data_IF_256068222382
#
_entry.id   IF_256068222382
#
_cell.length_a   1.000
_cell.length_b   1.000
_cell.length_c   1.000
_cell.angle_alpha   90.00
_cell.angle_beta   90.00
_cell.angle_gamma   90.00
#
_symmetry.space_group_name_H-M   'P 1'
#
loop_
_entity.id
_entity.type
_entity.pdbx_description
1 polymer ?
#
# COMPACT_ATOMS: atom_id res chain seq x y z
N UNK A 1 16.27 8.30 -28.56
CA UNK A 1 17.70 7.82 -28.29
C UNK A 1 17.41 6.67 -28.25
N UNK A 2 18.26 5.51 -29.46
CA UNK A 2 18.02 3.95 -28.99
C UNK A 2 19.11 4.06 -27.70
N UNK A 3 19.07 2.39 -28.24
CA UNK A 3 19.71 1.45 -27.42
C UNK A 3 21.22 1.51 -27.69
N UNK A 4 22.42 1.43 -27.10
CA UNK A 4 23.69 1.37 -27.37
C UNK A 4 23.77 -0.18 -28.31
N UNK A 5 24.83 0.10 -29.45
CA UNK A 5 24.52 -0.84 -30.16
C UNK A 5 25.06 -3.11 -29.47
N UNK A 6 25.67 -2.60 -28.76
CA UNK A 6 25.92 -3.83 -28.11
C UNK A 6 25.16 -4.23 -26.91
N UNK A 7 23.83 -4.04 -27.16
CA UNK A 7 22.91 -4.20 -25.82
C UNK A 7 21.67 -4.88 -26.57
N UNK A 8 21.69 -6.37 -26.70
CA UNK A 8 20.25 -6.87 -27.68
C UNK A 8 18.92 -6.87 -26.52
N UNK A 9 18.11 -6.13 -26.75
CA UNK A 9 16.72 -6.44 -25.75
C UNK A 9 15.95 -7.72 -26.75
N UNK A 10 15.45 -8.91 -25.49
CA UNK A 10 14.83 -10.17 -26.73
C UNK A 10 13.84 -10.75 -25.55
N UNK A 11 12.90 -11.11 -25.44
CA UNK A 11 12.34 -12.13 -23.96
C UNK A 11 13.08 -13.57 -23.42
N UNK A 12 13.05 -13.62 -22.87
CA UNK A 12 13.91 -14.42 -21.17
C UNK A 12 13.37 -15.82 -22.04
N UNK A 13 14.90 -16.51 -21.44
CA UNK A 13 14.40 -17.78 -21.45
C UNK A 13 14.96 -18.21 -20.10
N UNK A 14 14.85 -20.29 -19.68
CA UNK A 14 15.05 -20.10 -18.50
C UNK A 14 16.61 -20.03 -18.20
N UNK A 15 17.79 -20.48 -19.27
CA UNK A 15 18.84 -20.08 -19.21
C UNK A 15 20.04 -18.58 -18.66
N UNK A 16 18.29 -17.56 -18.98
CA UNK A 16 18.82 -16.32 -18.46
C UNK A 16 18.25 -16.52 -16.61
N UNK A 17 17.91 -17.20 -16.43
CA UNK A 17 17.37 -16.78 -14.38
C UNK A 17 18.57 -16.70 -13.66
N UNK A 18 19.71 -17.35 -13.78
CA UNK A 18 20.87 -17.20 -13.07
C UNK A 18 21.37 -15.75 -13.02
N UNK A 19 21.54 -15.31 -14.34
CA UNK A 19 21.67 -14.11 -14.61
C UNK A 19 20.91 -13.13 -13.82
N UNK A 20 19.31 -13.26 -13.96
CA UNK A 20 18.01 -12.33 -13.66
C UNK A 20 18.23 -12.42 -11.81
N UNK A 21 18.28 -13.84 -11.83
CA UNK A 21 18.27 -13.62 -10.12
C UNK A 21 19.77 -12.68 -9.64
N UNK A 22 21.04 -13.02 -10.38
CA UNK A 22 21.87 -12.16 -9.85
C UNK A 22 21.70 -10.46 -10.40
N UNK A 23 20.66 -10.02 -11.07
CA UNK A 23 20.94 -8.61 -11.62
C UNK A 23 19.49 -7.73 -10.23
N UNK A 24 18.64 -8.73 -9.97
CA UNK A 24 17.62 -8.72 -9.35
C UNK A 24 17.88 -8.68 -7.67
N UNK A 25 19.15 -9.45 -7.39
CA UNK A 25 19.58 -9.48 -5.84
C UNK A 25 20.60 -8.25 -5.95
N UNK A 26 21.69 -8.01 -6.64
CA UNK A 26 22.33 -6.88 -6.65
C UNK A 26 21.19 -4.91 -6.65
N UNK A 27 20.02 -4.97 -7.56
CA UNK A 27 19.59 -3.79 -7.72
C UNK A 27 18.26 -4.14 -6.65
N UNK A 28 18.03 -4.67 -5.63
CA UNK A 28 17.20 -4.60 -4.27
C UNK A 28 17.65 -5.00 -3.06
N UNK A 29 18.59 -5.36 -3.19
CA UNK A 29 19.18 -6.07 -2.04
C UNK A 29 19.21 -7.27 -1.50
N UNK A 30 18.07 -7.93 -2.07
CA UNK A 30 18.23 -9.64 -1.87
C UNK A 30 19.35 -10.43 -1.67
N UNK A 31 18.61 -11.25 -0.69
CA UNK A 31 19.53 -12.90 -0.62
C UNK A 31 19.56 -13.57 -2.04
N UNK A 32 21.00 -13.47 -2.68
CA UNK A 32 21.31 -14.79 -3.62
C UNK A 32 20.68 -16.02 -3.44
N UNK A 33 20.43 -16.36 -2.58
CA UNK A 33 19.39 -17.71 -1.95
C UNK A 33 18.16 -17.15 -1.88
N UNK A 34 17.16 -16.81 -2.54
CA UNK A 34 15.59 -16.92 -2.63
C UNK A 34 15.08 -18.50 -2.17
N UNK A 35 14.07 -18.82 -1.43
CA UNK A 35 13.95 -20.22 -1.08
C UNK A 35 13.14 -20.76 -2.18
N UNK A 36 13.35 -22.31 -2.61
CA UNK A 36 13.28 -22.63 -3.60
C UNK A 36 11.63 -22.77 -3.82
N UNK A 37 10.40 -23.21 -2.74
CA UNK A 37 9.25 -23.22 -3.03
C UNK A 37 9.19 -21.52 -3.37
N UNK A 38 9.36 -20.31 -3.01
CA UNK A 38 9.29 -18.92 -3.17
C UNK A 38 9.59 -18.60 -4.63
N UNK A 39 10.42 -19.42 -5.12
CA UNK A 39 11.07 -19.13 -6.83
C UNK A 39 10.16 -19.35 -7.73
N UNK A 40 9.82 -20.91 -7.47
CA UNK A 40 8.72 -21.86 -8.29
C UNK A 40 7.67 -21.17 -8.20
N UNK A 41 6.65 -20.66 -6.72
CA UNK A 41 5.54 -19.59 -6.71
C UNK A 41 5.79 -18.06 -7.34
N UNK A 42 6.93 -17.68 -7.37
CA UNK A 42 7.05 -16.13 -8.27
C UNK A 42 7.00 -16.54 -9.52
N UNK A 43 7.39 -17.53 -9.76
CA UNK A 43 7.70 -18.13 -11.46
C UNK A 43 5.92 -18.46 -12.21
N UNK A 44 5.28 -18.40 -11.30
CA UNK A 44 4.13 -19.06 -11.75
C UNK A 44 2.88 -17.41 -11.51
N UNK A 45 3.26 -16.31 -10.92
CA UNK A 45 2.64 -14.95 -10.89
C UNK A 45 3.24 -14.15 -12.17
N UNK A 46 4.75 -14.58 -12.59
CA UNK A 46 4.95 -13.80 -13.36
C UNK A 46 6.25 -14.92 -14.23
N UNK A 47 5.50 -15.50 -15.60
CA UNK A 47 5.95 -16.32 -16.35
C UNK A 47 7.59 -15.85 -16.86
N UNK A 48 8.38 -16.54 -17.28
CA UNK A 48 9.26 -16.46 -18.29
C UNK A 48 9.15 -15.53 -19.24
N UNK A 49 8.35 -16.10 -20.15
CA UNK A 49 7.65 -16.28 -21.05
C UNK A 49 7.11 -14.91 -21.22
N UNK A 50 6.90 -13.70 -20.36
CA UNK A 50 6.06 -12.78 -20.12
C UNK A 50 7.57 -11.76 -19.97
N UNK A 51 8.60 -12.20 -18.94
CA UNK A 51 10.25 -11.69 -19.32
C UNK A 51 10.77 -11.49 -20.54
N UNK A 52 11.86 -9.69 -19.97
CA UNK A 52 12.16 -9.30 -21.18
C UNK A 52 13.86 -9.04 -20.49
N UNK A 53 14.63 -9.37 -21.20
CA UNK A 53 15.76 -8.71 -20.75
C UNK A 53 16.56 -8.71 -21.99
N UNK A 54 17.72 -7.45 -21.09
CA UNK A 54 18.63 -6.82 -22.05
C UNK A 54 19.94 -7.18 -21.77
N UNK A 55 20.58 -7.88 -22.87
CA UNK A 55 21.90 -8.48 -23.16
C UNK A 55 22.86 -7.93 -23.49
N UNK A 56 23.78 -7.79 -22.44
CA UNK A 56 25.85 -7.48 -23.46
C UNK A 56 26.56 -7.74 -23.02
N UNK A 57 27.16 -7.99 -24.11
CA UNK A 57 28.64 -9.30 -23.39
C UNK A 57 28.21 -10.79 -23.19
N UNK A 58 26.74 -11.21 -23.29
CA UNK A 58 26.86 -12.29 -22.96
C UNK A 58 25.92 -12.26 -21.41
N UNK A 59 25.51 -11.54 -20.90
CA UNK A 59 25.00 -10.91 -19.79
C UNK A 59 23.58 -10.45 -19.44
N UNK A 60 23.13 -10.85 -18.56
CA UNK A 60 21.92 -10.34 -18.37
C UNK A 60 22.12 -8.48 -17.72
N UNK A 61 21.90 -7.81 -18.68
CA UNK A 61 22.20 -6.16 -17.41
C UNK A 61 20.91 -5.09 -17.77
N UNK A 62 20.05 -5.67 -18.23
CA UNK A 62 18.56 -4.84 -18.01
C UNK A 62 17.05 -6.35 -17.93
N UNK A 63 16.38 -6.56 -16.75
CA UNK A 63 15.39 -7.12 -16.92
C UNK A 63 13.81 -6.43 -16.46
N UNK A 64 12.65 -6.84 -17.16
CA UNK A 64 11.46 -6.24 -16.67
C UNK A 64 10.33 -7.65 -17.02
N UNK A 65 9.53 -7.64 -16.59
CA UNK A 65 8.29 -8.62 -16.70
C UNK A 65 7.07 -8.05 -16.59
N UNK A 66 5.91 -8.69 -16.66
CA UNK A 66 5.14 -8.25 -16.65
C UNK A 66 3.47 -9.86 -16.30
N UNK A 67 2.55 -9.32 -16.14
CA UNK A 67 1.90 -10.32 -15.85
C UNK A 67 0.43 -9.79 -15.82
N UNK A 68 -0.89 -10.52 -16.72
CA UNK A 68 -2.17 -9.69 -16.18
C UNK A 68 -2.99 -9.95 -15.21
N UNK A 69 -3.40 -8.83 -14.64
CA UNK A 69 -3.73 -8.86 -13.12
C UNK A 69 -5.42 -8.40 -12.88
N UNK A 70 -6.37 -9.17 -12.35
CA UNK A 70 -7.57 -8.70 -12.38
C UNK A 70 -7.49 -7.03 -10.95
N UNK A 71 -7.63 -6.27 -11.50
CA UNK A 71 -7.95 -4.68 -10.65
C UNK A 71 -9.24 -4.23 -10.14
N UNK A 72 -9.45 -4.29 -9.08
CA UNK A 72 -10.40 -3.84 -8.26
C UNK A 72 -10.24 -2.02 -9.06
N UNK A 73 -11.48 -1.22 -9.29
CA UNK A 73 -11.48 -0.27 -9.78
C UNK A 73 -12.40 0.59 -8.55
N UNK A 74 -12.81 1.92 -8.78
CA UNK A 74 -14.23 2.74 -8.05
C UNK A 74 -15.23 1.94 -8.94
N UNK A 75 -16.05 1.51 -8.37
CA UNK A 75 -17.87 0.51 -8.91
C UNK A 75 -17.33 -1.26 -8.62
N UNK A 76 -18.69 -1.95 -8.87
CA UNK A 76 -18.62 -3.68 -8.85
C UNK A 76 -17.75 -4.08 -9.32
N UNK A 77 -16.76 -4.00 -10.62
CA UNK A 77 -16.47 -4.58 -11.83
C UNK A 77 -15.06 -4.40 -11.57
N UNK A 78 -14.38 -5.40 -11.44
CA UNK A 78 -13.08 -5.48 -11.80
C UNK A 78 -12.64 -5.37 -13.65
N UNK A 79 -11.37 -4.52 -13.83
CA UNK A 79 -10.57 -4.23 -14.94
C UNK A 79 -9.38 -5.64 -15.08
N UNK A 80 -8.88 -6.00 -16.08
CA UNK A 80 -7.99 -6.98 -16.40
C UNK A 80 -7.07 -6.15 -16.78
N UNK A 81 -5.80 -5.86 -16.17
CA UNK A 81 -4.46 -4.81 -16.49
C UNK A 81 -3.45 -5.27 -16.73
N UNK A 82 -2.10 -4.56 -17.12
CA UNK A 82 -0.88 -5.47 -16.90
C UNK A 82 0.15 -5.00 -15.79
N UNK A 83 -0.04 -5.73 -14.59
CA UNK A 83 0.96 -5.96 -13.82
C UNK A 83 2.50 -6.04 -13.71
N UNK A 84 3.45 -5.08 -13.99
CA UNK A 84 5.00 -5.24 -13.65
C UNK A 84 5.54 -5.75 -12.74
N UNK A 85 6.66 -5.93 -12.79
CA UNK A 85 7.47 -6.53 -11.83
C UNK A 85 9.17 -6.83 -12.32
N UNK A 86 10.02 -6.80 -11.42
CA UNK A 86 11.35 -6.65 -11.80
C UNK A 86 12.33 -5.93 -12.22
N UNK A 87 12.08 -4.76 -12.43
CA UNK A 87 12.45 -4.04 -13.15
C UNK A 87 13.86 -3.26 -12.60
N UNK A 88 14.87 -3.68 -13.63
CA UNK A 88 16.00 -3.46 -13.11
C UNK A 88 17.02 -3.15 -14.41
N UNK A 89 17.90 -2.68 -14.00
CA UNK A 89 19.06 -2.00 -14.67
C UNK A 89 20.28 -1.89 -14.38
N UNK A 90 21.29 -2.49 -14.64
CA UNK A 90 22.71 -3.26 -13.85
C UNK A 90 23.50 -1.74 -13.69
N UNK A 91 23.88 -1.70 -12.66
CA UNK A 91 24.72 -0.34 -12.25
C UNK A 91 25.83 0.42 -12.87
N UNK A 92 26.79 -0.69 -13.84
CA UNK A 92 27.10 -0.37 -15.10
C UNK A 92 26.52 0.22 -16.09
N UNK A 93 25.34 -0.12 -16.56
CA UNK A 93 25.03 0.13 -17.75
C UNK A 93 23.54 0.74 -17.82
N UNK A 94 23.21 1.27 -16.46
CA UNK A 94 22.53 3.13 -16.08
C UNK A 94 22.96 3.79 -17.46
N UNK A 95 21.76 4.96 -17.64
CA UNK A 95 21.53 5.88 -18.62
C UNK A 95 22.14 5.46 -19.71
N UNK A 96 22.21 4.47 -20.17
CA UNK A 96 22.55 3.84 -21.95
C UNK A 96 20.99 3.67 -22.34
N UNK A 97 20.42 4.15 -22.38
CA UNK A 97 18.45 3.91 -23.18
C UNK A 97 18.04 2.77 -22.30
N UNK A 98 18.52 1.81 -22.18
CA UNK A 98 17.95 0.58 -21.52
C UNK A 98 16.40 0.58 -20.92
N UNK A 99 16.44 1.14 -19.84
CA UNK A 99 14.90 1.45 -19.41
C UNK A 99 13.76 1.72 -20.27
N UNK A 100 13.84 2.95 -20.89
CA UNK A 100 13.31 3.35 -22.10
C UNK A 100 12.49 2.13 -23.03
N UNK A 101 13.69 1.48 -23.33
CA UNK A 101 13.63 0.18 -24.49
C UNK A 101 12.86 -0.73 -23.86
N UNK A 102 13.06 -1.26 -22.44
CA UNK A 102 12.31 -2.46 -22.10
C UNK A 102 11.08 -1.96 -21.82
N UNK A 103 10.83 -0.21 -21.06
CA UNK A 103 9.54 0.04 -21.33
C UNK A 103 8.60 0.33 -22.52
N UNK A 104 9.36 0.69 -23.61
CA UNK A 104 8.59 0.74 -24.73
C UNK A 104 7.90 -0.13 -25.57
N UNK A 105 8.88 -1.69 -25.59
CA UNK A 105 8.48 -3.35 -25.75
C UNK A 105 6.94 -3.55 -24.96
N UNK A 106 7.44 -3.21 -23.70
CA UNK A 106 6.41 -3.72 -22.82
C UNK A 106 4.70 -2.90 -22.44
N UNK A 107 5.24 -1.35 -23.19
CA UNK A 107 3.91 -0.90 -23.49
C UNK A 107 3.25 -1.71 -24.85
N UNK A 108 3.89 -1.79 -25.73
CA UNK A 108 3.06 -1.89 -26.98
C UNK A 108 2.68 -3.60 -26.68
N UNK A 109 3.20 -4.39 -25.90
CA UNK A 109 3.02 -5.65 -25.63
C UNK A 109 1.44 -5.53 -24.57
N UNK A 110 1.26 -4.58 -23.86
CA UNK A 110 0.11 -4.31 -22.92
C UNK A 110 -0.95 -3.51 -23.90
N UNK A 111 -0.55 -2.94 -25.46
CA UNK A 111 -1.75 -2.00 -25.99
C UNK A 111 -1.73 -3.11 -27.08
N UNK A 112 -1.04 -3.91 -27.38
CA UNK A 112 -1.44 -4.86 -28.72
C UNK A 112 -2.07 -6.66 -27.60
N UNK A 113 -2.25 -6.52 -26.13
CA UNK A 113 -3.52 -7.10 -25.52
C UNK A 113 -4.36 -6.74 -25.22
N UNK A 114 -4.60 -5.30 -25.95
CA UNK A 114 -5.72 -4.59 -25.33
C UNK A 114 -6.25 -3.99 -23.87
N UNK A 115 -5.22 -3.76 -22.74
CA UNK A 115 -5.51 -3.74 -21.65
C UNK A 115 -5.76 -2.16 -21.21
N UNK A 116 -6.50 -1.79 -20.82
CA UNK A 116 -6.66 -0.20 -20.29
C UNK A 116 -5.53 0.50 -19.61
N UNK A 117 -4.95 -0.58 -18.57
CA UNK A 117 -4.01 0.11 -17.37
C UNK A 117 -2.88 -0.84 -17.37
N UNK A 118 -1.63 -0.10 -16.80
CA UNK A 118 -0.25 -0.84 -16.61
C UNK A 118 -0.10 -0.21 -15.28
N UNK A 119 -0.01 -1.36 -14.16
CA UNK A 119 0.67 -0.93 -12.45
C UNK A 119 1.31 -1.27 -12.48
N UNK A 120 1.80 -1.21 -11.19
CA UNK A 120 3.22 -1.71 -10.17
C UNK A 120 3.27 -1.14 -8.83
N UNK A 121 3.76 -1.52 -8.17
CA UNK A 121 4.67 -0.52 -6.45
C UNK A 121 6.19 -0.29 -7.39
N UNK A 122 6.16 0.52 -6.82
CA UNK A 122 7.55 1.86 -7.32
C UNK A 122 8.75 1.48 -6.12
N UNK A 123 10.26 1.36 -6.15
CA UNK A 123 11.23 1.39 -5.78
C UNK A 123 11.85 3.04 -5.42
N UNK A 124 11.05 3.84 -6.39
CA UNK A 124 12.06 5.10 -6.36
C UNK A 124 10.51 5.78 -7.51
N UNK A 125 10.43 6.99 -6.85
CA UNK A 125 9.21 7.82 -7.32
C UNK A 125 9.65 9.21 -8.30
N UNK A 126 11.01 8.77 -8.39
CA UNK A 126 11.31 10.06 -9.39
C UNK A 126 11.43 9.50 -10.72
N UNK A 127 11.50 7.78 -11.36
CA UNK A 127 11.85 7.32 -12.29
C UNK A 127 10.44 7.23 -13.31
N UNK A 128 8.85 7.24 -12.66
CA UNK A 128 8.31 6.57 -13.72
C UNK A 128 7.57 7.29 -14.35
N UNK A 129 7.21 8.71 -13.64
CA UNK A 129 6.13 9.77 -14.50
C UNK A 129 6.83 10.13 -15.70
N UNK A 130 7.99 9.73 -16.11
CA UNK A 130 8.43 10.30 -17.16
C UNK A 130 8.08 9.45 -18.61
N UNK A 131 7.37 8.37 -18.18
CA UNK A 131 6.93 7.00 -18.97
C UNK A 131 5.28 7.61 -18.62
N UNK A 132 4.63 7.82 -18.10
CA UNK A 132 2.90 8.51 -17.74
C UNK A 132 2.64 8.01 -16.71
N UNK A 133 3.43 7.08 -15.58
CA UNK A 133 2.71 6.74 -14.33
C UNK A 133 2.54 7.60 -13.28
N UNK A 134 1.64 7.71 -12.83
CA UNK A 134 0.95 8.45 -11.45
C UNK A 134 1.17 8.08 -10.42
N UNK A 135 1.53 8.15 -8.82
CA UNK A 135 1.22 7.20 -7.80
C UNK A 135 -0.36 7.39 -7.66
N UNK A 136 -1.43 6.12 -7.32
CA UNK A 136 -2.86 6.52 -7.33
C UNK A 136 -3.31 5.79 -6.01
N UNK A 137 -2.31 4.78 -5.71
CA UNK A 137 -2.84 4.47 -3.95
C UNK A 137 -1.59 5.06 -3.18
N UNK A 138 -1.10 5.95 -1.95
CA UNK A 138 -0.68 6.27 -1.05
C UNK A 138 -1.28 5.36 0.40
N UNK A 139 0.14 5.82 0.91
CA UNK A 139 0.50 4.67 2.46
C UNK A 139 1.21 5.44 3.59
N UNK A 140 0.57 5.18 4.82
CA UNK A 140 1.31 5.92 5.76
C UNK A 140 1.95 4.86 6.80
N UNK A 141 3.24 4.61 6.62
CA UNK A 141 3.81 3.72 8.15
C UNK A 141 3.41 4.44 8.90
N UNK A 142 2.82 3.99 9.89
CA UNK A 142 2.43 4.70 11.06
C UNK A 142 3.04 3.71 12.54
N UNK A 143 3.36 4.55 13.42
CA UNK A 143 3.94 3.81 14.96
C UNK A 143 2.61 3.87 15.89
N UNK A 144 2.21 3.14 16.89
CA UNK A 144 1.23 3.60 17.77
C UNK A 144 2.32 2.87 19.17
N UNK A 145 2.64 3.41 20.45
CA UNK A 145 2.90 3.16 21.42
C UNK A 145 2.04 2.47 22.23
N UNK A 146 1.62 0.98 22.41
CA UNK A 146 0.04 0.31 22.74
C UNK A 146 0.17 0.49 24.27
N UNK A 147 1.00 1.19 24.83
CA UNK A 147 0.59 1.64 26.39
C UNK A 147 -0.02 2.53 26.59
N UNK A 148 -0.30 3.58 25.88
CA UNK A 148 -1.17 4.47 25.82
C UNK A 148 -2.30 4.51 25.46
N UNK A 149 -2.75 3.29 24.22
CA UNK A 149 -3.68 3.03 23.36
C UNK A 149 -4.93 2.83 23.90
N UNK A 150 -5.69 3.55 24.01
CA UNK A 150 -7.15 3.48 25.23
C UNK A 150 -8.27 3.63 23.98
N UNK A 151 -9.16 2.84 23.86
CA UNK A 151 -10.37 2.59 22.74
C UNK A 151 -11.31 3.51 23.02
N UNK A 152 -12.16 4.65 22.59
CA UNK A 152 -12.72 5.21 22.58
C UNK A 152 -14.09 4.63 23.56
N UNK A 153 -15.01 4.61 24.56
CA UNK A 153 -16.36 4.34 24.97
C UNK A 153 -17.28 3.82 23.46
N UNK A 154 -17.12 4.61 22.25
CA UNK A 154 -18.56 4.33 21.30
C UNK A 154 -17.28 3.84 20.34
N UNK A 155 -16.29 3.39 20.39
CA UNK A 155 -15.60 2.23 19.16
C UNK A 155 -15.90 1.00 19.45
N UNK A 156 -16.29 -0.06 18.43
CA UNK A 156 -16.70 -1.08 18.57
C UNK A 156 -16.13 -2.00 18.75
N UNK A 157 -16.58 -2.95 19.61
CA UNK A 157 -15.91 -3.94 20.35
C UNK A 157 -16.57 -5.16 20.39
N UNK A 158 -16.73 -5.84 19.19
CA UNK A 158 -17.57 -7.56 18.68
C UNK A 158 -16.98 -8.58 19.40
N UNK A 159 -15.75 -8.77 20.09
CA UNK A 159 -14.84 -9.69 20.12
C UNK A 159 -14.79 -10.54 18.67
N UNK A 160 -15.23 -12.09 18.81
CA UNK A 160 -14.82 -12.52 17.98
C UNK A 160 -13.30 -13.02 17.17
N UNK A 161 -12.24 -12.13 17.61
CA UNK A 161 -10.86 -12.86 17.13
C UNK A 161 -10.42 -13.84 17.94
N UNK A 162 -9.92 -14.35 17.16
CA UNK A 162 -9.15 -15.95 17.13
C UNK A 162 -7.67 -15.72 16.89
N UNK A 163 -6.82 -16.43 18.08
CA UNK A 163 -5.33 -16.51 17.75
C UNK A 163 -5.50 -17.67 16.37
N UNK A 164 -4.75 -17.92 15.19
CA UNK A 164 -4.89 -19.01 14.52
C UNK A 164 -3.17 -19.40 13.93
N UNK A 165 -3.20 -20.62 14.29
CA UNK A 165 -1.86 -20.94 13.21
C UNK A 165 -1.74 -20.11 11.65
N UNK A 166 -0.60 -20.42 11.40
CA UNK A 166 -0.51 -19.98 9.81
C UNK A 166 -1.05 -21.22 8.69
N UNK A 167 -1.43 -21.76 8.80
CA UNK A 167 -1.74 -23.40 8.23
C UNK A 167 -3.07 -23.09 8.67
N UNK A 168 -3.70 -22.55 9.41
CA UNK A 168 -5.63 -22.32 10.19
C UNK A 168 -6.21 -21.23 9.14
N UNK A 169 -4.90 -20.19 8.93
CA UNK A 169 -5.18 -18.77 8.80
C UNK A 169 -5.01 -18.67 6.90
N UNK A 170 -4.54 -19.66 6.63
CA UNK A 170 -4.52 -19.73 4.76
C UNK A 170 -5.80 -20.52 4.49
N UNK A 171 -6.45 -20.73 5.28
CA UNK A 171 -8.05 -21.77 4.65
C UNK A 171 -8.96 -20.83 5.00
N UNK A 172 -9.23 -19.40 5.94
CA UNK A 172 -9.77 -18.11 5.79
C UNK A 172 -9.17 -17.04 5.14
N UNK A 173 -7.89 -16.87 5.22
CA UNK A 173 -7.57 -15.53 4.63
C UNK A 173 -8.22 -14.77 2.85
N UNK A 174 -7.82 -16.23 2.22
CA UNK A 174 -8.37 -16.12 0.59
C UNK A 174 -9.87 -15.49 0.95
N UNK A 175 -11.00 -15.80 1.34
CA UNK A 175 -12.42 -15.69 1.11
C UNK A 175 -12.61 -14.75 1.53
N UNK A 176 -11.98 -14.00 2.97
CA UNK A 176 -11.64 -12.89 3.57
C UNK A 176 -11.33 -11.68 2.78
N UNK A 177 -9.99 -12.32 2.11
CA UNK A 177 -9.90 -11.24 0.89
C UNK A 177 -10.63 -10.79 -0.14
N UNK A 178 -11.06 -12.34 -0.36
CA UNK A 178 -11.58 -11.89 -1.86
C UNK A 178 -12.93 -10.95 -1.60
N UNK A 179 -13.40 -11.46 -0.36
CA UNK A 179 -14.50 -10.52 -0.08
C UNK A 179 -13.81 -8.64 -0.11
N UNK A 180 -12.87 -8.45 0.84
CA UNK A 180 -12.49 -7.39 0.94
C UNK A 180 -12.16 -6.36 -0.34
N UNK A 181 -11.23 -7.44 -1.11
CA UNK A 181 -10.64 -6.36 -2.42
C UNK A 181 -11.70 -5.62 -3.30
N UNK A 182 -12.90 -6.59 -3.18
CA UNK A 182 -13.85 -5.66 -3.82
C UNK A 182 -14.76 -5.13 -3.59
N UNK A 183 -14.28 -4.37 -2.32
CA UNK A 183 -15.13 -3.08 -1.83
C UNK A 183 -13.52 -2.17 -1.94
N UNK A 184 -12.77 -2.35 -2.25
CA UNK A 184 -11.36 -1.51 -2.23
C UNK A 184 -10.48 -1.26 -3.48
N UNK A 185 -10.65 -0.07 -4.36
CA UNK A 185 -10.25 0.21 -5.48
C UNK A 185 -8.42 0.56 -5.22
N UNK A 186 -8.04 -0.27 -6.20
CA UNK A 186 -6.54 -0.25 -6.05
C UNK A 186 -6.26 -1.98 -5.37
N UNK A 187 -7.37 -2.91 -4.95
CA UNK A 187 -6.86 -4.01 -4.54
C UNK A 187 -7.07 -4.92 -5.48
N UNK A 188 -5.83 -6.05 -5.98
CA UNK A 188 -5.82 -6.64 -6.84
C UNK A 188 -6.22 -8.66 -6.38
N UNK A 189 -7.17 -9.57 -7.65
CA UNK A 189 -7.08 -10.69 -7.11
C UNK A 189 -5.54 -11.10 -6.73
N UNK A 190 -5.64 -12.31 -6.06
CA UNK A 190 -4.69 -12.40 -5.15
C UNK A 190 -4.16 -14.40 -5.50
N UNK A 191 -3.96 -14.43 -6.60
CA UNK A 191 -3.77 -16.41 -6.85
C UNK A 191 -2.95 -16.96 -5.42
N UNK A 192 -3.24 -18.19 -5.15
CA UNK A 192 -2.75 -19.18 -4.43
C UNK A 192 -0.94 -18.99 -4.46
N UNK A 193 -0.47 -19.09 -5.47
CA UNK A 193 0.79 -18.51 -5.51
C UNK A 193 1.18 -17.73 -4.54
N UNK A 194 0.30 -16.44 -4.51
CA UNK A 194 0.77 -15.27 -4.30
C UNK A 194 0.72 -15.56 -2.51
N UNK A 195 -0.09 -16.01 -2.15
CA UNK A 195 -0.50 -16.61 -0.58
C UNK A 195 0.61 -17.17 -0.24
N UNK A 196 0.91 -18.12 -0.83
CA UNK A 196 2.33 -18.49 -0.13
C UNK A 196 3.73 -18.29 -0.80
N UNK A 197 3.46 -17.10 -1.28
CA UNK A 197 5.22 -16.07 -1.68
C UNK A 197 5.13 -15.74 0.00
N UNK A 198 3.39 -14.91 0.61
CA UNK A 198 3.46 -13.73 1.77
C UNK A 198 4.04 -15.15 3.18
N UNK A 199 3.71 -16.04 2.63
CA UNK A 199 3.57 -17.26 4.35
C UNK A 199 5.22 -17.33 4.09
N UNK A 200 5.55 -18.36 3.43
CA UNK A 200 7.03 -18.97 3.04
C UNK A 200 7.63 -18.03 3.66
N UNK A 201 7.93 -16.71 2.45
CA UNK A 201 8.92 -16.24 2.34
C UNK A 201 9.05 -14.70 3.71
N UNK A 202 8.13 -15.39 4.87
CA UNK A 202 8.51 -14.13 5.90
C UNK A 202 9.93 -15.22 6.56
N UNK A 203 10.01 -16.48 6.48
CA UNK A 203 10.90 -17.30 7.12
C UNK A 203 12.51 -17.25 7.44
N UNK A 204 12.83 -15.62 6.70
CA UNK A 204 14.28 -15.20 6.99
C UNK A 204 14.84 -15.02 7.94
N UNK A 205 13.96 -14.20 8.81
CA UNK A 205 14.53 -13.52 10.37
C UNK A 205 13.36 -13.55 11.52
N UNK A 206 12.09 -13.68 10.87
CA UNK A 206 11.15 -13.21 12.24
C UNK A 206 9.65 -14.53 11.36
N UNK A 207 9.04 -15.21 12.46
CA UNK A 207 8.25 -16.06 12.09
C UNK A 207 6.68 -14.39 12.24
N UNK A 208 5.71 -15.45 11.20
CA UNK A 208 4.57 -15.04 10.97
C UNK A 208 3.63 -15.03 11.51
N UNK A 209 2.74 -14.71 12.55
CA UNK A 209 1.69 -15.17 13.46
C UNK A 209 0.53 -14.37 12.63
N UNK A 210 -0.80 -14.93 13.39
CA UNK A 210 -2.08 -14.86 12.54
C UNK A 210 -2.79 -14.38 13.65
N UNK A 211 -4.16 -13.41 13.37
CA UNK A 211 -5.13 -13.32 14.22
C UNK A 211 -6.36 -13.32 12.96
N UNK A 212 -7.99 -14.24 13.07
CA UNK A 212 -9.01 -14.44 12.43
C UNK A 212 -10.29 -13.91 13.23
N UNK A 213 -10.72 -13.31 12.04
CA UNK A 213 -11.91 -12.85 12.49
C UNK A 213 -13.04 -13.40 11.14
N UNK A 214 -14.20 -13.62 11.28
CA UNK A 214 -15.12 -14.33 10.95
C UNK A 214 -15.28 -13.19 9.03
N UNK A 215 -14.99 -11.75 9.32
CA UNK A 215 -15.45 -10.69 8.41
C UNK A 215 -13.56 -9.92 8.38
N UNK A 216 -12.13 -10.64 8.90
CA UNK A 216 -11.05 -9.92 8.87
C UNK A 216 -10.11 -11.20 9.57
N UNK A 217 -8.49 -10.18 9.10
CA UNK A 217 -7.72 -10.97 9.07
C UNK A 217 -6.44 -10.42 9.63
N UNK A 218 -5.55 -10.51 10.23
CA UNK A 218 -4.04 -9.57 10.76
C UNK A 218 -3.33 -10.79 10.87
N UNK A 219 -1.87 -10.38 10.24
CA UNK A 219 -1.02 -11.01 9.45
C UNK A 219 0.16 -9.97 10.16
N UNK A 220 0.83 -10.77 11.26
CA UNK A 220 2.20 -9.99 12.12
C UNK A 220 3.34 -10.41 12.11
N UNK A 221 4.20 -9.72 12.76
CA UNK A 221 5.60 -10.64 13.17
C UNK A 221 6.14 -9.71 14.15
N UNK A 222 7.05 -9.96 15.19
CA UNK A 222 7.73 -9.13 16.19
C UNK A 222 9.23 -8.67 15.38
N UNK A 223 9.71 -7.74 15.66
CA UNK A 223 10.79 -6.97 15.62
C UNK A 223 11.27 -7.02 17.04
N UNK A 224 12.87 -7.47 17.21
CA UNK A 224 13.46 -7.40 18.15
C UNK A 224 15.19 -7.20 18.10
N UNK A 225 15.13 -6.09 16.95
CA UNK A 225 16.38 -5.43 16.37
C UNK A 225 16.60 -4.70 17.50
N UNK A 226 15.34 -3.77 18.41
CA UNK A 226 15.99 -3.08 18.99
C UNK A 226 15.91 -3.01 20.70
N UNK A 227 17.05 -2.79 21.27
CA UNK A 227 17.47 -3.51 22.46
C UNK A 227 16.49 -2.91 23.40
N UNK A 228 16.08 -3.73 24.03
CA UNK A 228 15.55 -4.31 25.12
C UNK A 228 13.67 -3.21 24.82
N UNK A 229 13.18 -3.48 23.91
CA UNK A 229 11.89 -3.19 22.87
C UNK A 229 11.29 -3.85 22.02
N UNK A 230 10.22 -3.85 22.38
CA UNK A 230 9.29 -5.17 21.48
C UNK A 230 8.04 -4.64 20.29
N UNK A 231 8.88 -4.70 19.14
CA UNK A 231 7.60 -4.31 18.12
C UNK A 231 7.43 -5.32 17.45
N UNK A 232 5.73 -5.31 17.40
CA UNK A 232 4.94 -5.67 16.39
C UNK A 232 4.69 -5.27 14.80
N UNK A 233 5.16 -5.40 14.18
CA UNK A 233 5.04 -4.93 13.19
C UNK A 233 3.76 -5.99 11.88
N UNK A 234 2.50 -5.00 12.11
CA UNK A 234 1.50 -5.73 11.30
C UNK A 234 1.80 -5.86 9.98
N UNK A 235 2.36 -6.94 9.29
CA UNK A 235 2.34 -6.85 7.83
C UNK A 235 1.28 -6.99 6.86
N UNK A 236 0.31 -7.10 7.46
CA UNK A 236 -1.00 -7.06 6.35
C UNK A 236 -2.14 -7.11 7.73
N UNK A 237 -3.38 -6.29 7.43
CA UNK A 237 -4.22 -6.66 7.98
C UNK A 237 -5.66 -6.25 7.27
N UNK A 238 -6.61 -6.80 7.11
CA UNK A 238 -7.33 -6.76 6.02
C UNK A 238 -9.05 -7.14 6.63
N UNK A 239 -9.97 -6.36 7.04
CA UNK A 239 -11.50 -6.54 7.21
C UNK A 239 -12.46 -6.21 6.23
N UNK A 240 -12.90 -6.76 6.11
CA UNK A 240 -14.80 -6.10 5.64
C UNK A 240 -15.85 -5.06 5.74
N UNK A 241 -15.35 -5.89 7.42
CA UNK A 241 -16.38 -4.51 8.14
C UNK A 241 -15.81 -3.86 9.18
N UNK A 242 -16.42 -2.70 9.44
CA UNK A 242 -15.72 -1.75 10.43
C UNK A 242 -15.34 -2.01 12.01
N UNK A 243 -16.63 -3.21 12.14
CA UNK A 243 -16.62 -3.94 13.53
C UNK A 243 -15.25 -4.97 13.88
N UNK A 244 -14.76 -5.94 12.15
CA UNK A 244 -13.91 -6.89 12.20
C UNK A 244 -12.72 -5.93 12.63
N UNK A 245 -12.39 -4.73 11.67
CA UNK A 245 -11.31 -3.71 11.51
C UNK A 245 -10.93 -3.38 13.07
N UNK A 246 -11.87 -2.88 13.79
CA UNK A 246 -12.23 -2.60 14.88
C UNK A 246 -11.20 -3.48 16.28
N UNK A 247 -12.26 -4.99 16.11
CA UNK A 247 -11.41 -6.02 17.09
C UNK A 247 -9.82 -6.23 16.82
N UNK A 248 -9.36 -6.52 15.23
CA UNK A 248 -8.17 -7.05 14.67
C UNK A 248 -7.28 -6.17 15.75
N UNK A 249 -7.96 -4.59 15.57
CA UNK A 249 -6.97 -3.67 16.20
C UNK A 249 -7.09 -3.80 17.81
N UNK A 250 -8.14 -3.73 18.28
CA UNK A 250 -8.26 -4.26 19.77
C UNK A 250 -7.14 -5.24 20.20
N UNK A 251 -7.02 -6.51 19.56
CA UNK A 251 -5.79 -7.54 19.63
C UNK A 251 -4.70 -7.49 19.31
N UNK A 252 -4.32 -6.30 18.51
CA UNK A 252 -2.75 -6.31 18.47
C UNK A 252 -2.39 -5.02 19.27
N UNK A 253 -3.08 -4.37 19.60
CA UNK A 253 -2.99 -3.30 20.31
C UNK A 253 -3.12 -3.92 21.79
N UNK A 254 -3.57 -4.94 22.18
CA UNK A 254 -3.62 -5.73 23.35
C UNK A 254 -3.02 -6.82 23.39
N UNK A 255 -1.58 -6.61 22.73
CA UNK A 255 -0.46 -7.52 22.91
C UNK A 255 0.42 -6.89 24.10
N UNK A 256 0.05 -7.71 25.38
CA UNK A 256 0.68 -6.48 26.69
C UNK A 256 1.92 -6.71 26.36
N UNK A 257 2.98 -7.93 25.91
CA UNK A 257 5.06 -7.80 26.12
C UNK A 257 5.24 -6.74 25.20
N UNK A 258 4.38 -5.98 23.99
CA UNK A 258 4.82 -5.09 23.32
C UNK A 258 4.61 -3.87 23.58
N UNK A 259 5.81 -3.03 23.37
CA UNK A 259 6.03 -1.72 23.74
C UNK A 259 5.28 -0.52 22.23
N UNK A 260 5.51 -1.06 20.51
CA UNK A 260 4.94 -0.63 19.61
C UNK A 260 4.35 -1.16 18.78
N UNK A 261 3.33 -1.22 18.29
CA UNK A 261 2.73 -1.66 17.45
C UNK A 261 3.41 -0.69 15.85
N UNK A 262 3.90 -1.22 15.14
CA UNK A 262 3.93 -0.03 13.82
C UNK A 262 2.91 -1.15 12.46
N UNK A 263 2.58 -0.67 11.69
CA UNK A 263 1.70 -1.09 10.53
C UNK A 263 1.69 0.21 9.20
N UNK A 264 1.30 -0.28 8.29
CA UNK A 264 1.15 0.51 6.76
C UNK A 264 -0.68 0.47 6.81
N UNK A 265 -0.95 2.17 7.11
CA UNK A 265 -2.38 2.59 6.42
C UNK A 265 -2.67 3.34 5.59
N UNK A 266 -3.88 3.19 5.16
CA UNK A 266 -4.59 4.23 4.24
C UNK A 266 -4.56 5.67 4.54
N UNK A 267 -5.08 7.13 3.89
CA UNK A 267 -5.13 8.12 4.46
C UNK A 267 -6.56 8.12 5.09
N UNK A 268 -7.51 7.40 4.31
CA UNK A 268 -8.68 7.60 4.94
C UNK A 268 -9.03 6.21 5.86
N UNK A 269 -7.95 5.96 6.67
CA UNK A 269 -8.37 4.60 7.48
C UNK A 269 -8.76 5.10 8.96
N UNK A 270 -9.54 4.13 9.90
CA UNK A 270 -10.54 4.18 10.76
C UNK A 270 -9.67 4.71 12.17
N UNK A 271 -8.52 3.84 12.84
CA UNK A 271 -7.87 3.15 13.54
C UNK A 271 -7.73 4.91 14.17
N UNK A 272 -7.34 6.07 13.82
CA UNK A 272 -6.59 7.15 14.56
C UNK A 272 -8.26 7.62 15.11
N UNK A 273 -9.55 7.27 14.86
CA UNK A 273 -10.66 7.80 14.96
C UNK A 273 -11.37 6.66 16.33
N UNK A 274 -10.70 5.29 15.87
CA UNK A 274 -11.33 4.78 17.60
C UNK A 274 -10.21 4.31 18.81
N UNK A 275 -9.53 5.38 18.74
CA UNK A 275 -8.56 5.74 19.95
C UNK A 275 -9.31 7.24 20.36
N UNK A 276 -8.90 7.40 21.92
CA UNK A 276 -9.37 8.63 22.46
C UNK A 276 -8.09 9.82 22.13
N UNK A 277 -6.81 9.47 21.90
CA UNK A 277 -6.12 10.48 21.47
C UNK A 277 -5.66 9.82 20.41
N UNK A 278 -6.08 10.30 19.12
CA UNK A 278 -5.72 10.16 17.58
C UNK A 278 -4.53 10.43 17.55
N UNK A 279 -3.04 11.50 18.48
CA UNK A 279 -1.93 11.75 17.84
C UNK A 279 -1.34 10.16 18.43
N UNK A 280 -1.80 9.21 18.51
CA UNK A 280 -1.04 8.08 19.32
C UNK A 280 -0.91 7.38 17.89
N UNK A 281 -1.27 7.46 16.72
CA UNK A 281 -1.61 7.08 15.42
C UNK A 281 -0.63 8.11 14.68
N UNK A 282 0.40 8.27 15.45
CA UNK A 282 1.92 8.40 14.89
C UNK A 282 2.50 8.27 13.30
N UNK A 283 2.26 8.86 11.85
CA UNK A 283 2.41 8.46 11.08
C UNK A 283 3.74 8.93 10.49
N UNK A 284 5.35 7.87 10.53
CA UNK A 284 6.50 8.02 10.57
C UNK A 284 6.94 8.44 9.00
N UNK A 285 6.37 7.66 8.11
CA UNK A 285 6.90 8.37 6.19
C UNK A 285 5.22 7.87 6.30
N UNK A 286 5.00 8.69 5.06
CA UNK A 286 3.60 8.73 3.88
C UNK A 286 4.47 8.97 2.43
N UNK A 287 4.06 7.56 1.68
CA UNK A 287 4.60 6.91 0.66
C UNK A 287 3.97 6.53 -0.49
N UNK A 288 4.10 6.43 -2.15
CA UNK A 288 3.43 5.80 -3.15
C UNK A 288 3.20 4.75 -2.86
N UNK A 289 2.23 4.23 -2.70
CA UNK A 289 1.93 2.46 -3.00
C UNK A 289 2.08 2.19 -4.23
N UNK A 290 1.08 2.49 -5.02
CA UNK A 290 0.60 2.02 -6.21
C UNK A 290 0.92 2.92 -7.50
N UNK A 291 1.19 2.76 -8.43
CA UNK A 291 1.17 3.52 -9.67
C UNK A 291 0.23 3.35 -10.31
N UNK A 292 -0.15 4.05 -11.51
CA UNK A 292 -0.97 3.53 -12.92
C UNK A 292 -0.47 3.95 -14.00
N UNK A 293 -0.77 3.73 -14.86
CA UNK A 293 -0.77 4.45 -16.81
C UNK A 293 -1.77 4.15 -17.44
N UNK A 294 -3.06 5.22 -17.95
CA UNK A 294 -3.87 4.59 -18.77
C UNK A 294 -3.13 4.42 -19.81
N UNK A 295 -3.41 3.20 -20.99
CA UNK A 295 -2.98 2.70 -22.04
C UNK A 295 -4.00 3.04 -22.69
N UNK A 296 -5.00 2.89 -23.01
CA UNK A 296 -6.31 3.24 -23.34
C UNK A 296 -7.41 4.14 -22.85
N UNK A 297 -7.30 5.21 -23.13
CA UNK A 297 -8.48 6.55 -22.23
C UNK A 297 -9.14 6.62 -22.24
N UNK A 298 -10.14 6.22 -23.31
CA UNK A 298 -11.48 5.82 -23.54
C UNK A 298 -11.81 4.58 -22.76
N UNK A 299 -11.15 3.59 -22.67
CA UNK A 299 -11.51 2.24 -22.38
C UNK A 299 -11.25 2.14 -20.69
N UNK A 300 -9.96 3.00 -20.22
CA UNK A 300 -9.52 3.14 -18.37
C UNK A 300 -11.23 3.94 -18.29
N UNK A 301 -11.42 4.87 -18.91
CA UNK A 301 -12.28 6.06 -18.38
C UNK A 301 -13.63 5.43 -18.35
N UNK A 302 -14.18 4.41 -19.01
CA UNK A 302 -15.44 3.92 -19.32
C UNK A 302 -15.69 2.82 -18.16
N UNK A 303 -14.33 2.09 -17.44
CA UNK A 303 -14.14 0.76 -17.25
C UNK A 303 -14.37 0.80 -15.28
N UNK A 304 -14.47 2.01 -14.87
CA UNK A 304 -15.08 3.13 -13.48
C UNK A 304 -15.78 3.85 -13.33
N UNK A 305 -16.37 3.30 -12.16
CA UNK A 305 -17.92 4.09 -11.65
C UNK A 305 -17.77 5.49 -11.05
N UNK A 306 -18.36 6.66 -11.72
CA UNK A 306 -18.26 8.02 -10.79
C UNK A 306 -19.33 7.83 -9.96
N UNK A 307 -19.35 9.03 -8.84
CA UNK A 307 -20.67 9.37 -7.80
C UNK A 307 -21.39 10.18 -8.15
N UNK A 308 -20.76 11.03 -9.32
CA UNK A 308 -21.83 11.86 -9.77
C UNK A 308 -21.97 11.96 -11.55
N UNK A 309 -22.74 12.12 -11.70
CA UNK A 309 -23.35 12.77 -13.23
C UNK A 309 -22.77 14.07 -14.22
N UNK A 310 -21.80 13.85 -15.44
CA UNK A 310 -20.91 15.07 -15.34
C UNK A 310 -21.03 14.54 -17.10
N UNK A 311 -20.67 15.64 -18.11
CA UNK A 311 -20.47 16.07 -19.39
C UNK A 311 -19.48 16.91 -19.89
N UNK A 312 -18.10 16.88 -20.06
CA UNK A 312 -17.24 16.83 -20.05
C UNK A 312 -16.28 17.02 -21.51
N UNK A 313 -15.26 17.50 -21.66
CA UNK A 313 -13.94 17.45 -22.48
C UNK A 313 -13.22 17.58 -21.55
N UNK A 314 -11.84 16.28 -22.03
CA UNK A 314 -10.84 16.20 -21.08
C UNK A 314 -9.57 16.16 -22.19
N UNK A 315 -8.94 17.19 -22.86
CA UNK A 315 -7.26 16.88 -22.96
C UNK A 315 -6.18 16.30 -22.37
N UNK A 316 -6.14 15.08 -22.63
CA UNK A 316 -4.79 14.21 -22.27
C UNK A 316 -3.70 14.23 -23.14
N UNK A 317 -2.24 15.02 -22.51
CA UNK A 317 -1.10 14.92 -23.26
C UNK A 317 -0.30 13.90 -22.68
N UNK A 318 0.29 13.04 -23.73
CA UNK A 318 1.17 11.59 -23.12
C UNK A 318 2.23 12.26 -24.47
N UNK A 319 3.37 12.71 -23.59
CA UNK A 319 4.72 12.51 -24.32
C UNK A 319 5.35 11.54 -24.46
N UNK A 320 5.37 10.07 -23.92
CA UNK A 320 5.75 8.93 -24.37
C UNK A 320 5.53 7.61 -25.54
N UNK A 321 3.68 7.45 -25.03
CA UNK A 321 3.65 6.34 -26.04
C UNK A 321 2.25 7.49 -26.88
N UNK A 322 2.24 8.68 -26.95
CA UNK A 322 0.84 9.10 -27.89
C UNK A 322 -0.34 8.39 -27.18
N UNK A 323 -0.72 8.06 -26.09
CA UNK A 323 -2.14 7.22 -26.25
C UNK A 323 -3.12 8.41 -25.26
N UNK A 324 -2.28 9.43 -25.44
CA UNK A 324 -3.39 11.32 -25.36
C UNK A 324 -4.19 11.25 -26.32
N UNK A 325 -4.88 12.66 -26.00
CA UNK A 325 -5.72 13.06 -27.25
C UNK A 325 -6.63 14.02 -26.63
N UNK A 326 -8.15 14.23 -26.70
CA UNK A 326 -8.90 14.80 -26.55
C UNK A 326 -10.33 14.10 -26.65
N UNK A 327 -11.22 13.97 -25.52
CA UNK A 327 -11.94 12.56 -25.25
C UNK A 327 -13.55 13.65 -24.33
N UNK A 328 -14.67 13.18 -24.67
CA UNK A 328 -16.06 13.61 -24.10
C UNK A 328 -15.93 12.33 -23.16
N UNK A 329 -16.17 12.97 -21.92
CA UNK A 329 -15.89 11.84 -21.00
C UNK A 329 -18.00 12.49 -20.62
N UNK A 330 -18.67 11.27 -20.63
CA UNK A 330 -19.92 11.55 -20.05
C UNK A 330 -20.11 10.59 -18.94
N UNK A 331 -21.44 10.89 -17.97
CA UNK A 331 -21.75 10.20 -16.70
C UNK A 331 -22.76 10.27 -17.10
N UNK A 332 -23.74 9.00 -16.58
CA UNK A 332 -25.05 9.24 -16.46
C UNK A 332 -25.76 7.65 -15.63
N UNK A 333 -25.71 8.41 -14.25
CA UNK A 333 -26.14 7.09 -13.59
C UNK A 333 -25.02 6.77 -12.60
N UNK A 334 -23.66 7.29 -12.90
CA UNK A 334 -22.70 6.70 -12.20
C UNK A 334 -21.66 6.14 -13.34
N UNK A 335 -22.59 5.25 -14.39
CA UNK A 335 -21.87 4.40 -15.32
C UNK A 335 -21.27 6.10 -16.12
N UNK A 336 -20.34 5.39 -17.09
CA UNK A 336 -19.05 6.14 -17.62
C UNK A 336 -19.55 5.53 -19.38
N UNK A 337 -19.40 6.77 -20.51
CA UNK A 337 -18.70 6.83 -21.73
C UNK A 337 -17.76 7.86 -21.78
N UNK A 338 -16.82 7.37 -22.63
CA UNK A 338 -15.73 8.01 -22.84
C UNK A 338 -15.16 7.64 -24.31
N UNK A 339 -15.14 8.83 -25.30
CA UNK A 339 -15.11 8.59 -26.76
C UNK A 339 -14.01 9.74 -26.94
N UNK A 340 -13.55 9.86 -27.97
CA UNK A 340 -12.36 10.69 -28.80
C UNK A 340 -13.48 12.15 -29.31
N UNK A 341 -13.04 13.11 -29.40
CA UNK A 341 -14.09 14.32 -29.74
C UNK A 341 -12.97 15.55 -30.65
N UNK A 342 -13.44 16.19 -31.09
CA UNK A 342 -13.27 17.39 -31.23
C UNK A 342 -13.96 18.71 -30.52
N UNK A 343 -14.59 18.65 -29.74
CA UNK A 343 -15.05 19.88 -29.24
C UNK A 343 -13.67 20.27 -27.86
N UNK A 344 -14.43 21.25 -27.88
CA UNK A 344 -12.85 22.37 -26.93
C UNK A 344 -12.70 21.67 -25.45
N UNK A 345 -11.58 21.69 -25.04
CA UNK A 345 -11.00 21.08 -23.56
C UNK A 345 -11.86 21.61 -22.57
N UNK A 346 -12.23 21.55 -21.47
CA UNK A 346 -12.73 21.92 -20.36
C UNK A 346 -11.64 21.85 -19.05
N UNK A 347 -10.94 20.63 -19.52
CA UNK A 347 -9.56 20.45 -18.78
C UNK A 347 -8.81 19.92 -19.40
N UNK A 348 -7.39 20.20 -19.43
CA UNK A 348 -5.82 19.79 -19.98
C UNK A 348 -5.05 19.40 -18.67
N UNK A 349 -4.57 17.89 -18.64
CA UNK A 349 -3.93 17.27 -18.02
C UNK A 349 -3.22 16.46 -18.59
N UNK A 350 -1.67 16.06 -17.74
CA UNK A 350 -1.06 14.83 -18.43
C UNK A 350 -1.38 13.37 -18.10
N UNK A 351 -1.34 12.26 -19.03
CA UNK A 351 -1.57 11.46 -18.64
C UNK A 351 -1.57 10.54 -17.35
N UNK A 352 -0.25 11.03 -16.80
CA UNK A 352 0.77 10.86 -15.55
C UNK A 352 -0.20 11.41 -14.31
N UNK A 353 -0.87 12.37 -14.03
CA UNK A 353 -1.93 12.51 -13.70
C UNK A 353 -3.49 12.21 -13.59
N UNK A 354 -3.68 11.51 -15.02
CA UNK A 354 -5.09 11.24 -15.15
C UNK A 354 -4.73 9.75 -14.21
N UNK A 355 -3.33 8.87 -14.71
CA UNK A 355 -3.10 7.66 -13.90
C UNK A 355 -3.11 8.11 -12.17
N UNK A 356 -2.91 9.11 -11.46
CA UNK A 356 -2.61 9.52 -9.87
C UNK A 356 -4.85 9.66 -9.79
N UNK A 357 -5.25 10.13 -10.86
CA UNK A 357 -6.43 10.57 -10.29
C UNK A 357 -7.44 9.01 -10.44
N UNK A 358 -6.97 8.34 -11.81
CA UNK A 358 -7.76 6.60 -11.40
C UNK A 358 -8.59 5.90 -10.53
N UNK A 359 -7.89 6.43 -9.66
CA UNK A 359 -8.21 5.03 -8.21
C UNK A 359 -8.26 6.08 -6.65
N UNK A 360 -8.19 7.30 -7.17
CA UNK A 360 -8.53 7.88 -6.18
C UNK A 360 -10.12 8.27 -5.27
N UNK A 361 -10.05 7.88 -3.94
CA UNK A 361 -11.43 8.08 -3.22
C UNK A 361 -11.50 9.21 -2.97
N UNK A 362 -10.89 9.94 -2.22
CA UNK A 362 -10.12 11.02 -1.53
C UNK A 362 -9.88 12.91 -2.80
N UNK A 363 -9.98 13.50 -3.01
CA UNK A 363 -9.52 14.50 -3.67
C UNK A 363 -8.10 14.84 -3.03
N UNK A 364 -6.75 14.68 -4.08
CA UNK A 364 -6.19 15.68 -3.58
C UNK A 364 -5.92 17.20 -3.34
N UNK A 365 -5.71 17.48 -2.03
CA UNK A 365 -6.12 18.94 -1.69
C UNK A 365 -5.53 19.78 -2.74
N UNK A 366 -6.14 21.01 -3.04
CA UNK A 366 -6.16 21.64 -4.57
C UNK A 366 -5.14 22.52 -4.94
N UNK A 367 -3.89 21.69 -5.00
CA UNK A 367 -2.54 22.67 -5.69
C UNK A 367 -2.58 23.27 -6.45
N UNK A 368 -2.83 24.24 -6.67
CA UNK A 368 -2.18 25.42 -7.99
C UNK A 368 -0.84 25.19 -8.66
N UNK A 369 -0.34 25.22 -8.16
CA UNK A 369 1.76 24.56 -8.76
C UNK A 369 1.96 23.42 -9.33
N UNK A 370 0.96 22.48 -9.49
CA UNK A 370 1.69 20.93 -10.80
C UNK A 370 1.66 21.53 -12.10
N UNK A 371 2.96 22.05 -12.45
CA UNK A 371 3.45 22.65 -13.23
C UNK A 371 3.21 21.56 -14.93
N UNK A 372 2.05 21.71 -15.22
CA UNK A 372 0.87 20.84 -16.47
C UNK A 372 -0.61 20.58 -16.14
N UNK A 373 -0.76 21.30 -14.99
CA UNK A 373 -2.33 21.31 -14.80
C UNK A 373 -2.90 22.54 -15.95
N UNK A 374 -3.58 22.44 -16.94
CA UNK A 374 -3.94 23.63 -17.41
C UNK A 374 -5.11 25.05 -17.54
N UNK A 375 -5.31 25.36 -18.48
CA UNK A 375 -6.51 26.68 -18.44
C UNK A 375 -7.88 25.87 -17.31
N UNK A 376 -7.96 26.86 -16.14
CA UNK A 376 -9.67 25.90 -15.70
C UNK A 376 -10.59 26.44 -16.22
N UNK A 377 -11.58 25.60 -16.53
CA UNK A 377 -13.33 26.22 -17.05
C UNK A 377 -13.90 26.13 -16.02
N UNK A 378 -15.02 26.69 -15.77
CA UNK A 378 -15.80 26.11 -14.69
C UNK A 378 -16.24 24.48 -14.74
N UNK A 379 -15.92 23.81 -15.92
CA UNK A 379 -16.40 22.46 -15.90
C UNK A 379 -15.80 21.63 -15.27
N UNK A 380 -13.84 22.34 -15.22
CA UNK A 380 -12.77 21.29 -14.98
C UNK A 380 -12.92 21.20 -12.97
N UNK A 381 -13.93 22.42 -12.22
CA UNK A 381 -14.18 21.86 -10.97
C UNK A 381 -14.98 20.56 -10.45
N UNK A 382 -16.22 20.77 -11.42
CA UNK A 382 -16.55 19.22 -11.26
C UNK A 382 -16.05 18.02 -11.93
N UNK A 383 -14.98 18.28 -12.43
CA UNK A 383 -14.29 16.58 -13.16
C UNK A 383 -13.38 16.73 -12.36
N UNK A 384 -12.55 17.46 -11.35
CA UNK A 384 -11.89 17.46 -10.35
C UNK A 384 -12.38 16.51 -9.40
N UNK A 385 -13.66 16.53 -8.67
CA UNK A 385 -14.68 16.34 -7.76
C UNK A 385 -15.23 14.91 -8.49
N UNK A 386 -15.12 14.98 -9.71
CA UNK A 386 -15.88 13.53 -9.77
C UNK A 386 -14.96 12.69 -10.07
N UNK A 387 -13.50 13.22 -10.52
CA UNK A 387 -12.28 11.78 -10.89
C UNK A 387 -11.59 11.17 -9.18
N UNK A 388 -11.86 12.21 -8.54
CA UNK A 388 -11.59 11.92 -7.17
C UNK A 388 -12.59 11.55 -6.21
N UNK A 389 -13.44 11.54 -6.28
CA UNK A 389 -14.52 11.43 -5.09
C UNK A 389 -14.82 12.53 -4.45
N UNK A 390 -16.34 12.66 -3.60
CA UNK A 390 -16.53 13.51 -2.57
C UNK A 390 -15.54 13.49 -1.33
N UNK A 391 -16.37 14.20 -0.71
CA UNK A 391 -15.43 13.97 0.68
C UNK A 391 -16.45 13.15 1.90
N UNK A 392 -15.84 11.82 1.93
CA UNK A 392 -16.50 10.99 3.23
C UNK A 392 -17.03 11.07 4.53
N UNK A 393 -18.13 12.46 4.11
CA UNK A 393 -18.38 13.17 5.50
C UNK A 393 -19.87 13.27 5.22
N UNK A 394 -20.72 12.72 4.61
CA UNK A 394 -21.71 13.35 4.99
C UNK A 394 -22.79 12.31 6.07
N UNK A 395 -22.24 12.74 7.41
CA UNK A 395 -23.28 11.83 8.34
C UNK A 395 -24.51 12.26 8.21
N UNK A 396 -25.69 11.31 8.33
CA UNK A 396 -26.97 10.94 8.02
C UNK A 396 -27.84 11.23 9.25
N UNK A 397 -27.73 12.61 9.33
CA UNK A 397 -28.59 13.25 10.63
C UNK A 397 -29.85 13.31 10.49
N UNK A 398 -30.71 12.09 10.31
CA UNK A 398 -32.13 12.26 9.70
C UNK A 398 -32.91 12.61 11.23
N UNK A 399 -32.92 14.08 10.79
CA UNK A 399 -34.44 14.82 11.66
C UNK A 399 -35.54 13.56 12.07
N UNK A 400 -36.11 12.79 12.46
CA UNK A 400 -37.54 12.32 12.33
C UNK A 400 -37.87 12.70 13.71
N UNK A 401 -38.83 13.86 12.93
CA UNK A 401 -40.17 14.61 13.22
C UNK A 401 -41.09 13.36 13.67
N UNK A 402 -41.51 12.97 14.57
CA UNK A 402 -42.28 11.88 14.48
C UNK A 402 -43.51 12.53 15.55
N UNK A 403 -45.42 12.57 15.30
CA UNK A 403 -46.60 13.43 15.44
C UNK A 403 -46.94 12.37 16.68
N UNK A 404 -47.48 13.06 17.58
CA UNK A 404 -47.76 12.42 18.89
C UNK A 404 -49.07 11.33 18.96
N UNK A 405 -48.93 9.87 19.11
CA UNK A 405 -50.28 9.06 19.51
C UNK A 405 -50.33 8.69 20.68
N UNK A 406 -51.19 8.43 21.53
CA UNK A 406 -51.17 8.45 23.00
C UNK A 406 -51.66 6.79 23.62
N UNK A 407 -51.37 6.55 24.83
CA UNK A 407 -52.01 5.48 25.65
C UNK A 407 -51.02 4.30 24.81
N UNK A 408 -51.13 3.42 25.89
CA UNK A 408 -51.49 2.76 27.15
C UNK A 408 -50.73 2.29 28.41
N UNK A 409 -51.35 2.44 29.88
CA UNK A 409 -50.45 2.00 31.10
C UNK A 409 -50.75 0.53 31.09
N UNK A 410 -49.13 -0.12 31.44
CA UNK A 410 -49.53 -1.03 32.56
C UNK A 410 -48.03 -1.19 33.31
N UNK A 411 -47.93 -1.90 34.51
CA UNK A 411 -47.60 -1.74 35.43
C UNK A 411 -47.14 -3.24 36.04
N UNK A 412 -46.43 -3.64 35.91
CA UNK A 412 -45.60 -4.54 37.44
C UNK A 412 -43.95 -4.25 37.82
N UNK A 413 -44.52 -4.39 39.30
CA UNK A 413 -42.77 -4.26 39.88
C UNK A 413 -42.57 -5.61 40.08
N UNK A 414 -41.40 -6.14 40.30
CA UNK A 414 -40.74 -6.77 41.36
C UNK A 414 -39.48 -6.62 41.03
N UNK A 415 -38.65 -7.02 42.11
CA UNK A 415 -37.09 -7.19 42.50
C UNK A 415 -36.45 -7.65 43.82
N UNK A 416 -35.44 -7.00 44.66
CA UNK A 416 -34.21 -6.76 43.78
C UNK A 416 -33.34 -8.15 44.76
N UNK A 417 -32.14 -8.35 44.03
CA UNK A 417 -31.17 -9.29 44.24
C UNK A 417 -29.58 -8.86 44.02
N UNK A 418 -28.75 -8.40 45.58
CA UNK A 418 -27.48 -8.52 45.95
C UNK A 418 -27.37 -8.74 47.22
N UNK A 419 -26.04 -8.94 47.82
CA UNK A 419 -24.95 -8.47 47.51
C UNK A 419 -23.79 -9.57 46.65
N UNK A 420 -22.76 -9.98 47.07
CA UNK A 420 -21.75 -9.59 48.18
C UNK A 420 -19.83 -9.84 47.47
N UNK A 421 -18.97 -9.16 48.05
CA UNK A 421 -17.74 -9.68 48.54
C UNK A 421 -17.39 -9.79 50.02
N UNK A 422 -16.38 -10.15 50.34
CA UNK A 422 -15.33 -9.51 51.11
C UNK A 422 -13.74 -9.98 51.24
N UNK A 423 -13.07 -9.68 51.12
CA UNK A 423 -11.11 -9.23 51.75
C UNK A 423 -11.08 -10.06 51.70
N UNK A 424 -9.63 -10.58 51.54
CA UNK A 424 -8.05 -9.96 52.39
C UNK A 424 -6.75 -9.93 51.52
N UNK A 425 -5.96 -9.12 52.03
CA UNK A 425 -4.57 -9.13 51.87
C UNK A 425 -3.99 -9.22 53.24
N UNK A 426 -2.98 -9.99 53.16
CA UNK A 426 -1.91 -8.76 54.23
C UNK A 426 -0.52 -9.12 53.23
N UNK A 427 0.04 -7.73 53.84
CA UNK A 427 1.86 -7.79 54.44
C UNK A 427 2.42 -8.83 53.95
N UNK A 428 4.27 -8.42 53.76
CA UNK A 428 4.79 -6.81 53.38
C UNK A 428 6.06 -7.53 52.58
N UNK A 429 6.85 -6.36 52.24
CA UNK A 429 7.47 -5.81 53.41
C UNK A 429 8.59 -4.89 52.63
N UNK A 430 10.00 -4.43 53.84
CA UNK A 430 10.63 -3.25 53.50
C UNK A 430 12.31 -3.44 52.49
N UNK A 431 12.49 -2.52 51.74
CA UNK A 431 14.02 -2.44 50.91
C UNK A 431 14.30 -1.17 50.73
N UNK A 432 14.73 -0.21 52.12
CA UNK A 432 15.33 0.89 51.11
C UNK A 432 17.09 1.13 51.39
N UNK A 433 17.12 1.78 50.01
CA UNK A 433 18.42 2.54 50.00
C UNK A 433 18.47 4.06 49.42
N UNK A 434 19.34 5.15 49.34
CA UNK A 434 19.23 6.38 49.37
C UNK A 434 20.81 6.75 49.14
N UNK A 435 21.58 6.98 48.38
CA UNK A 435 22.55 7.67 47.92
C UNK A 435 22.60 8.35 46.64
N UNK A 436 23.18 9.42 46.26
CA UNK A 436 23.55 10.66 46.76
C UNK A 436 24.05 11.50 45.82
N UNK A 437 23.51 12.66 45.76
CA UNK A 437 24.20 13.78 44.76
C UNK A 437 25.59 14.28 45.17
N UNK A 438 26.76 14.42 44.10
CA UNK A 438 27.31 14.86 43.98
C UNK A 438 27.90 15.01 42.37
N UNK A 439 27.67 15.98 41.41
CA UNK A 439 27.72 17.42 41.26
C UNK A 439 29.48 17.83 40.82
N UNK A 440 29.67 18.02 39.62
CA UNK A 440 31.04 18.86 39.73
C UNK A 440 30.68 19.80 38.43
N UNK A 441 31.25 21.07 37.88
CA UNK A 441 31.60 21.85 36.86
C UNK A 441 32.38 21.71 36.36
N UNK A 442 32.55 22.23 34.81
CA UNK A 442 33.08 23.17 34.02
C UNK A 442 32.49 22.92 32.55
N UNK A 443 32.08 24.36 31.84
CA UNK A 443 32.86 25.03 31.01
C UNK A 443 33.53 24.11 29.73
N UNK A 444 33.26 25.10 28.51
CA UNK A 444 32.55 26.11 27.86
C UNK A 444 32.60 27.18 26.90
N UNK A 445 33.10 26.02 25.65
CA UNK A 445 33.10 26.83 24.15
C UNK A 445 32.58 25.38 23.25
N UNK A 446 31.92 25.89 21.40
CA UNK A 446 32.12 27.84 21.58
C UNK A 446 32.74 27.80 19.95
N UNK A 447 31.80 26.92 19.29
CA UNK A 447 32.14 27.23 17.17
C UNK A 447 30.49 26.40 16.92
N UNK A 448 30.75 27.35 15.88
CA UNK A 448 29.55 27.02 14.91
C UNK A 448 29.51 26.67 13.57
N UNK A 449 28.44 26.74 12.61
CA UNK A 449 27.94 26.41 11.65
C UNK A 449 27.37 25.25 10.69
N UNK A 450 26.81 25.44 9.51
CA UNK A 450 26.65 24.49 8.41
C UNK A 450 26.04 23.16 9.32
N UNK A 451 24.93 23.29 9.72
CA UNK A 451 23.74 22.22 9.28
C UNK A 451 23.77 21.81 7.71
N UNK A 452 24.18 20.77 7.23
CA UNK A 452 23.90 20.50 6.20
C UNK A 452 22.86 18.98 6.31
N UNK A 453 21.71 19.37 5.76
CA UNK A 453 20.64 18.03 5.66
C UNK A 453 20.92 16.71 4.69
N UNK A 454 22.18 15.69 5.42
CA UNK A 454 22.10 14.74 4.71
C UNK A 454 21.03 13.50 5.17
N UNK A 455 19.52 13.31 4.49
CA UNK A 455 19.13 12.51 4.78
C UNK A 455 19.84 10.61 4.19
N UNK A 456 20.30 10.20 6.06
CA UNK A 456 21.16 9.26 6.09
C UNK A 456 20.67 7.83 5.60
N UNK A 457 20.02 7.42 4.58
CA UNK A 457 19.87 5.99 4.57
C UNK A 457 21.32 4.84 4.39
N UNK A 458 20.87 4.22 5.59
CA UNK A 458 22.37 3.84 6.00
C UNK A 458 21.71 2.14 6.59
N UNK A 459 21.22 0.86 5.69
CA UNK A 459 21.46 -0.21 6.76
C UNK A 459 23.01 -0.76 5.55
N UNK A 460 23.80 -1.03 6.34
CA UNK A 460 25.37 -1.26 5.60
C UNK A 460 26.19 -2.18 6.81
N UNK A 461 25.49 -3.38 7.40
CA UNK A 461 26.71 -4.23 8.07
C UNK A 461 27.85 -4.76 7.66
N UNK A 462 29.08 -4.83 8.24
CA UNK A 462 30.24 -5.18 8.27
C UNK A 462 30.44 -6.28 10.13
N UNK A 463 30.81 -7.62 9.30
CA UNK A 463 31.11 -8.46 10.36
C UNK A 463 32.93 -8.83 10.22
N UNK A 464 33.62 -9.22 10.72
CA UNK A 464 34.91 -9.44 11.12
C UNK A 464 34.96 -11.29 10.81
N UNK A 465 34.95 -11.96 9.83
CA UNK A 465 36.01 -13.31 9.95
C UNK A 465 37.26 -13.23 10.48
N UNK A 466 37.53 -13.87 11.09
CA UNK A 466 39.30 -14.13 11.43
C UNK A 466 39.06 -15.27 10.74
N UNK A 467 40.17 -15.78 10.42
CA UNK A 467 40.37 -17.26 10.00
C UNK A 467 41.03 -18.18 10.85
N UNK A 468 40.11 -19.42 10.86
CA UNK A 468 40.93 -20.65 11.84
C UNK A 468 41.83 -21.52 10.48
N UNK A 469 42.83 -22.00 11.14
CA UNK A 469 43.54 -22.59 10.08
C UNK A 469 43.66 -23.97 10.70
N UNK A 470 44.00 -25.10 9.75
CA UNK A 470 44.04 -26.47 9.08
C UNK A 470 44.77 -27.32 10.77
N UNK A 471 44.39 -28.33 10.97
CA UNK A 471 44.96 -29.62 10.37
C UNK A 471 44.10 -30.80 10.38
N UNK A 472 44.37 -31.81 9.62
CA UNK A 472 43.68 -33.04 9.47
C UNK A 472 42.33 -33.60 9.09
#
# INVERSE_FOLDING_TARGET
MAIESEVTLRPATEEDLPGIGLLLSNAFGASPREDPVVSAQRLKLFPIERALVAVAGGRVVGHTRDTTMTLTVPGPHPVEVCGVAGVAVAPTHRRRGILRAMYTELHERTEAAGLPLTIFTASSATIYGRFGYGPCVVENRVTIDRRFAEFRPTAPDPGGVTLSSLDDAITVAPDIYDRWRRLVPGAQARPHSAWLIQLVGSGGQAALFALTHPDGYALYRYDTSAPRTLTAEVVELRAVTAEAHAALWRALLGLDLVDTVTATIGDDDPLPHLLTDSRLVRTVSRHDGLWARPMDVPAALSARDYETDLDVVVAVDDPFRHAGGTFALRVRDGRAECEPTTRAPDLELGIDVLGSLYLAPTPPAPSPSRTGCGRRTPGSSRMWTALSGPNANRSSAGSSELPPTAAARQRHRLGPGRPSRPSTLPDSAAGRSRRSRADRRSARAGAGQHARSQGKCRHLWWVRHRPGMLDT
#
